data_IF_598588230068
#
_entry.id   IF_598588230068
#
_cell.length_a   1.000
_cell.length_b   1.000
_cell.length_c   1.000
_cell.angle_alpha   90.00
_cell.angle_beta   90.00
_cell.angle_gamma   90.00
#
_symmetry.space_group_name_H-M   'P 1'
#
loop_
_entity.id
_entity.type
_entity.pdbx_description
1 polymer ?
#
# COMPACT_ATOMS: atom_id res chain seq x y z
N UNK A 1 -17.53 7.21 -14.09
CA UNK A 1 -16.06 7.04 -13.86
C UNK A 1 -16.08 5.56 -13.76
N UNK A 2 -15.01 4.56 -15.03
CA UNK A 2 -15.51 3.67 -15.38
C UNK A 2 -15.35 2.54 -14.07
N UNK A 3 -14.83 2.80 -12.95
CA UNK A 3 -14.08 1.72 -11.83
C UNK A 3 -12.64 1.05 -12.01
N UNK A 4 -12.11 1.55 -13.33
CA UNK A 4 -10.88 1.13 -13.85
C UNK A 4 -9.49 1.89 -13.41
N UNK A 5 -8.34 1.48 -13.05
CA UNK A 5 -7.10 1.91 -12.69
C UNK A 5 -5.87 1.82 -14.21
N UNK A 6 -5.16 2.45 -14.08
CA UNK A 6 -3.97 2.30 -15.15
C UNK A 6 -2.74 1.61 -14.42
N UNK A 7 -2.09 0.56 -15.42
CA UNK A 7 -0.91 -0.03 -15.01
C UNK A 7 -0.44 0.39 -16.30
N UNK A 8 1.27 0.39 -15.61
CA UNK A 8 2.09 0.38 -17.08
C UNK A 8 3.20 -0.80 -16.85
N UNK A 9 3.79 -1.42 -17.89
CA UNK A 9 4.84 -2.02 -17.72
C UNK A 9 4.90 -3.21 -17.92
N UNK A 10 5.27 -4.28 -18.43
CA UNK A 10 5.26 -5.63 -18.86
C UNK A 10 5.13 -6.52 -17.17
N UNK A 11 5.78 -5.85 -16.54
CA UNK A 11 6.16 -6.57 -15.47
C UNK A 11 4.42 -6.83 -14.42
N UNK A 12 4.04 -5.72 -14.89
CA UNK A 12 2.88 -5.27 -13.75
C UNK A 12 2.17 -6.10 -14.67
N UNK A 13 1.93 -6.27 -15.44
CA UNK A 13 0.77 -7.21 -16.97
C UNK A 13 0.74 -8.35 -16.65
N UNK A 14 2.23 -9.17 -15.73
CA UNK A 14 2.52 -10.31 -15.42
C UNK A 14 2.44 -10.96 -14.09
N UNK A 15 2.19 -9.54 -13.34
CA UNK A 15 1.47 -9.67 -12.06
C UNK A 15 0.11 -10.03 -12.25
N UNK A 16 -0.61 -8.87 -12.99
CA UNK A 16 -2.28 -9.15 -13.12
C UNK A 16 -2.38 -10.49 -13.39
N UNK A 17 -2.26 -10.70 -14.74
CA UNK A 17 -2.29 -12.18 -14.88
C UNK A 17 -1.97 -13.24 -13.81
N UNK A 18 -1.13 -13.53 -13.00
CA UNK A 18 -0.41 -14.66 -12.07
C UNK A 18 -1.33 -14.20 -10.95
N UNK A 19 -2.04 -13.34 -10.36
CA UNK A 19 -2.86 -12.87 -9.51
C UNK A 19 -4.76 -13.02 -9.87
N UNK A 20 -4.56 -13.24 -11.23
CA UNK A 20 -6.23 -13.30 -11.79
C UNK A 20 -6.69 -11.50 -11.47
N UNK A 21 -6.65 -10.34 -11.70
CA UNK A 21 -7.22 -9.38 -11.77
C UNK A 21 -7.56 -9.06 -13.16
N UNK A 22 -8.86 -8.54 -13.15
CA UNK A 22 -9.56 -8.57 -14.67
C UNK A 22 -9.09 -7.48 -14.82
N UNK A 23 -8.40 -7.43 -15.98
CA UNK A 23 -7.44 -6.81 -17.30
C UNK A 23 -8.70 -6.50 -18.21
N UNK A 24 -9.43 -5.16 -18.20
CA UNK A 24 -9.99 -4.92 -19.29
C UNK A 24 -9.60 -4.44 -20.85
N UNK A 25 -8.68 -3.82 -20.60
CA UNK A 25 -8.20 -3.19 -22.25
C UNK A 25 -6.43 -3.09 -22.28
N UNK A 26 -5.93 -3.60 -22.81
CA UNK A 26 -4.11 -3.74 -22.75
C UNK A 26 -3.75 -2.96 -24.07
N UNK A 27 -3.56 -1.63 -24.00
CA UNK A 27 -2.63 -0.95 -25.60
C UNK A 27 -1.32 -1.56 -25.69
N UNK A 28 -0.66 -2.08 -26.24
CA UNK A 28 0.63 -2.58 -26.70
C UNK A 28 1.15 -2.54 -28.12
N UNK A 29 2.54 -2.26 -28.01
CA UNK A 29 3.62 -1.59 -29.00
C UNK A 29 3.94 -2.95 -30.12
N UNK A 30 4.56 -3.08 -31.25
CA UNK A 30 5.33 -4.27 -31.94
C UNK A 30 6.34 -4.83 -31.08
N UNK A 31 6.31 -5.48 -31.16
CA UNK A 31 7.45 -6.73 -30.27
C UNK A 31 7.14 -7.18 -28.65
N UNK A 32 6.39 -6.18 -28.40
CA UNK A 32 5.81 -6.81 -26.96
C UNK A 32 5.13 -7.93 -26.91
N UNK A 33 6.08 -9.23 -25.82
CA UNK A 33 5.19 -10.02 -25.47
C UNK A 33 4.16 -9.91 -24.24
N UNK A 34 2.85 -10.57 -24.76
CA UNK A 34 1.73 -10.44 -23.47
C UNK A 34 1.86 -11.70 -23.21
N UNK A 35 1.21 -11.81 -21.82
CA UNK A 35 0.72 -13.30 -21.31
C UNK A 35 -0.37 -13.67 -21.64
N UNK A 36 -0.48 -15.38 -21.86
CA UNK A 36 -1.80 -15.44 -22.12
C UNK A 36 -2.53 -15.53 -21.03
N UNK A 37 -3.91 -14.17 -21.48
CA UNK A 37 -4.89 -13.82 -21.01
C UNK A 37 -5.64 -14.96 -20.43
N UNK A 38 -6.02 -15.11 -19.44
CA UNK A 38 -6.93 -16.31 -18.72
C UNK A 38 -8.33 -15.87 -19.33
N UNK A 39 -9.23 -14.53 -19.17
CA UNK A 39 -10.07 -14.07 -19.43
C UNK A 39 -10.09 -13.46 -20.81
N UNK A 40 -10.78 -14.39 -21.56
CA UNK A 40 -11.57 -14.36 -22.89
C UNK A 40 -12.22 -12.65 -23.21
N UNK A 41 -12.58 -11.51 -22.36
CA UNK A 41 -12.89 -10.31 -22.33
C UNK A 41 -12.05 -9.19 -22.42
N UNK A 42 -10.94 -9.16 -22.06
CA UNK A 42 -9.72 -8.65 -22.38
C UNK A 42 -9.80 -7.83 -24.15
N UNK A 43 -9.35 -6.69 -23.90
CA UNK A 43 -9.30 -6.26 -25.39
C UNK A 43 -7.74 -5.54 -25.34
N UNK A 44 -7.43 -6.40 -26.46
CA UNK A 44 -6.17 -6.18 -26.74
C UNK A 44 -6.25 -5.34 -28.18
N UNK A 45 -5.17 -4.28 -28.17
CA UNK A 45 -5.38 -3.10 -29.18
C UNK A 45 -3.80 -2.63 -29.56
N UNK A 46 -3.27 -3.04 -30.51
CA UNK A 46 -1.93 -2.98 -30.85
C UNK A 46 -1.44 -1.28 -31.58
N UNK A 47 -0.81 -0.58 -31.21
CA UNK A 47 -0.76 0.81 -31.31
C UNK A 47 1.12 1.09 -31.86
N UNK A 48 0.82 2.08 -31.84
CA UNK A 48 2.00 2.81 -32.75
C UNK A 48 3.02 3.32 -31.19
N UNK A 49 4.28 3.38 -31.67
CA UNK A 49 4.77 4.11 -30.08
C UNK A 49 4.74 5.35 -30.13
N UNK A 50 4.17 6.27 -30.76
CA UNK A 50 3.86 7.67 -31.10
C UNK A 50 2.27 7.60 -30.18
N UNK A 51 1.19 6.55 -29.88
CA UNK A 51 0.30 6.63 -29.46
C UNK A 51 0.27 6.34 -27.75
N UNK A 52 1.17 5.56 -27.82
CA UNK A 52 2.18 4.77 -26.89
C UNK A 52 2.51 5.82 -25.73
N UNK A 53 3.75 6.78 -26.56
CA UNK A 53 3.83 7.73 -25.88
C UNK A 53 3.08 8.89 -25.16
N UNK A 54 2.08 8.94 -26.05
CA UNK A 54 0.64 10.01 -25.41
C UNK A 54 0.12 9.33 -24.29
N UNK A 55 -0.13 8.69 -23.96
CA UNK A 55 -1.06 7.63 -23.51
C UNK A 55 -0.42 7.01 -22.02
N UNK A 56 0.75 6.43 -22.15
CA UNK A 56 1.46 6.25 -21.07
C UNK A 56 1.68 7.36 -20.16
N UNK A 57 1.54 7.08 -18.12
CA UNK A 57 2.14 8.26 -17.65
C UNK A 57 3.71 8.33 -17.36
N UNK A 58 4.16 7.13 -18.45
CA UNK A 58 6.07 7.19 -17.79
C UNK A 58 6.20 8.22 -19.37
N UNK A 59 7.43 8.66 -18.70
CA UNK A 59 8.28 9.47 -19.33
C UNK A 59 8.77 8.48 -20.92
N UNK A 60 9.10 7.15 -20.53
CA UNK A 60 9.84 6.28 -21.30
C UNK A 60 9.01 5.10 -21.15
N UNK A 61 7.56 5.20 -21.62
CA UNK A 61 6.90 4.10 -22.21
C UNK A 61 8.19 2.40 -21.87
N UNK A 62 7.22 1.46 -21.62
CA UNK A 62 7.59 0.05 -21.89
C UNK A 62 6.90 -0.73 -22.54
N UNK A 63 5.95 0.11 -23.63
CA UNK A 63 5.81 -0.83 -24.90
C UNK A 63 4.00 -1.16 -24.68
N UNK A 64 3.56 -1.66 -23.27
CA UNK A 64 2.18 -1.91 -22.56
C UNK A 64 1.93 -0.78 -21.62
N UNK A 65 0.56 -0.49 -21.75
CA UNK A 65 -0.46 0.12 -20.83
C UNK A 65 -1.72 -0.57 -20.25
N UNK A 66 -2.28 -0.78 -19.82
CA UNK A 66 -3.26 -1.51 -19.58
C UNK A 66 -4.25 -1.09 -18.46
N UNK A 67 -5.15 -0.94 -18.56
CA UNK A 67 -6.07 -0.85 -17.26
C UNK A 67 -6.88 -2.21 -16.66
N UNK A 68 -7.04 -2.15 -15.34
CA UNK A 68 -8.19 -3.26 -14.46
C UNK A 68 -8.82 -2.68 -13.63
N UNK A 69 -9.89 -3.60 -13.67
CA UNK A 69 -10.64 -3.07 -12.40
C UNK A 69 -10.30 -2.98 -11.50
N UNK A 70 -10.58 -1.62 -10.37
CA UNK A 70 -10.08 -1.59 -8.92
C UNK A 70 -11.36 -2.63 -8.24
N UNK A 71 -10.04 -3.36 -7.72
CA UNK A 71 -10.79 -4.08 -6.23
C UNK A 71 -11.50 -3.57 -5.46
N UNK A 72 -12.16 -4.31 -4.87
CA UNK A 72 -12.57 -3.59 -3.22
C UNK A 72 -12.31 -3.27 -2.33
N UNK A 73 -12.10 -1.85 -1.93
CA UNK A 73 -11.34 -1.11 -0.69
C UNK A 73 -12.47 -1.05 0.39
N UNK A 74 -13.64 -1.62 0.28
CA UNK A 74 -13.92 -1.74 1.82
C UNK A 74 -13.43 -2.67 2.46
N UNK A 75 -13.07 -2.61 4.33
CA UNK A 75 -12.57 -3.28 4.94
C UNK A 75 -13.83 -4.13 5.39
N UNK A 76 -12.73 -5.38 5.60
CA UNK A 76 -13.90 -6.58 5.93
C UNK A 76 -14.49 -6.43 7.53
N UNK A 77 -16.01 -7.37 7.64
CA UNK A 77 -16.49 -7.57 8.76
C UNK A 77 -15.90 -7.50 9.93
N UNK A 78 -14.93 -8.20 9.77
CA UNK A 78 -14.48 -8.56 10.99
C UNK A 78 -12.59 -8.51 10.21
N UNK A 79 -11.35 -8.49 11.47
CA UNK A 79 -10.19 -8.64 11.09
C UNK A 79 -9.76 -10.45 11.37
N UNK A 80 -9.14 -10.87 11.10
CA UNK A 80 -8.13 -12.33 11.63
C UNK A 80 -6.88 -11.73 12.40
N UNK A 81 -6.51 -12.78 12.96
CA UNK A 81 -5.24 -12.39 13.67
C UNK A 81 -4.37 -12.44 12.84
N UNK A 82 -3.27 -11.16 13.03
CA UNK A 82 -2.44 -10.73 12.00
C UNK A 82 -1.52 -9.16 12.39
N UNK A 83 -0.78 -9.26 11.34
CA UNK A 83 -0.22 -7.86 11.44
C UNK A 83 -1.04 -7.05 10.75
N UNK A 84 -0.83 -5.88 10.71
CA UNK A 84 -1.57 -4.59 9.79
C UNK A 84 -1.02 -3.44 10.20
N UNK A 85 -1.23 -2.69 8.98
CA UNK A 85 -0.67 -1.40 9.12
C UNK A 85 -1.81 -0.37 8.84
N UNK A 86 -1.68 0.27 9.73
CA UNK A 86 -3.00 1.88 9.22
C UNK A 86 -1.80 2.73 8.51
N UNK A 87 -2.27 4.22 7.54
CA UNK A 87 -1.64 5.28 7.15
C UNK A 87 -2.09 6.51 7.42
N UNK A 88 -2.20 7.72 8.28
CA UNK A 88 -2.82 8.50 8.64
C UNK A 88 -2.47 9.48 7.83
N UNK A 89 -2.62 10.45 6.35
CA UNK A 89 -1.64 11.48 5.89
C UNK A 89 -0.78 11.33 5.14
N UNK A 90 -0.44 10.21 4.80
CA UNK A 90 0.90 10.06 3.93
C UNK A 90 0.51 10.24 2.89
N UNK A 91 0.61 11.63 2.18
CA UNK A 91 0.46 12.26 0.96
C UNK A 91 1.48 11.92 -0.45
N UNK A 92 2.37 11.70 -0.73
CA UNK A 92 3.16 11.15 -1.16
C UNK A 92 2.91 10.03 -2.02
N UNK A 93 2.57 9.69 -2.91
CA UNK A 93 2.24 8.49 -3.77
C UNK A 93 3.55 7.31 -4.22
N UNK A 94 4.69 7.81 -3.71
CA UNK A 94 5.83 7.22 -3.93
C UNK A 94 6.06 6.28 -2.36
N UNK A 95 5.63 6.69 -1.63
CA UNK A 95 5.61 6.40 -0.12
C UNK A 95 4.67 5.41 -0.03
N UNK A 96 3.78 5.76 -0.31
CA UNK A 96 2.29 4.61 0.05
C UNK A 96 2.28 3.72 -0.90
N UNK A 97 3.01 3.51 -2.22
CA UNK A 97 3.49 2.81 -3.02
C UNK A 97 4.28 1.60 -2.50
N UNK A 98 5.26 2.43 -2.26
CA UNK A 98 6.82 1.85 -1.39
C UNK A 98 6.09 1.19 -0.30
N UNK A 99 5.53 1.54 1.02
CA UNK A 99 5.23 1.04 2.00
C UNK A 99 3.99 -0.09 1.65
N UNK A 100 3.36 -0.16 0.70
CA UNK A 100 2.15 -1.45 0.25
C UNK A 100 3.46 -2.42 -0.45
N UNK A 101 4.53 -2.23 -0.62
CA UNK A 101 5.18 -3.43 -1.41
C UNK A 101 6.05 -3.74 -0.19
N UNK A 102 6.56 -3.03 0.95
CA UNK A 102 7.13 -3.55 1.74
C UNK A 102 6.78 -4.15 2.99
N UNK A 103 4.70 -3.68 3.51
CA UNK A 103 4.26 -4.32 3.92
C UNK A 103 4.34 -6.26 2.93
N UNK A 104 4.02 -5.96 1.91
CA UNK A 104 3.88 -7.39 1.00
C UNK A 104 5.18 -8.62 1.10
N UNK A 105 6.22 -7.73 1.33
CA UNK A 105 7.63 -8.26 1.88
C UNK A 105 7.94 -8.47 3.04
N UNK A 106 7.18 -8.24 4.19
CA UNK A 106 7.07 -8.46 5.43
C UNK A 106 5.40 -9.44 6.37
N UNK A 107 4.75 -10.16 4.96
CA UNK A 107 3.90 -10.68 5.13
C UNK A 107 2.99 -9.91 6.02
N UNK A 108 2.29 -9.02 5.61
CA UNK A 108 1.15 -8.10 6.79
C UNK A 108 -0.05 -8.79 6.00
N UNK A 109 -1.14 -8.62 7.17
CA UNK A 109 -2.03 -9.24 6.94
C UNK A 109 -3.22 -8.25 6.29
N UNK A 110 -3.07 -6.91 5.81
CA UNK A 110 -3.48 -6.08 5.34
C UNK A 110 -3.23 -4.65 5.67
N UNK A 111 -3.25 -3.67 4.86
CA UNK A 111 -2.99 -1.97 5.26
C UNK A 111 -4.76 -1.03 4.84
N UNK A 112 -4.61 -0.60 5.89
CA UNK A 112 -5.55 0.80 5.81
C UNK A 112 -5.13 1.67 5.23
N UNK A 113 -5.69 2.34 4.65
CA UNK A 113 -5.24 4.21 3.78
C UNK A 113 -6.67 4.95 4.92
N UNK A 114 -6.19 5.64 5.78
CA UNK A 114 -7.17 6.50 6.25
C UNK A 114 -7.00 7.71 5.42
N UNK A 115 -7.59 8.76 5.99
CA UNK A 115 -8.17 9.85 6.05
C UNK A 115 -6.57 10.56 5.63
N UNK A 116 -6.83 11.57 4.08
CA UNK A 116 -5.19 12.30 3.90
C UNK A 116 -3.98 11.50 3.26
N UNK A 117 -4.01 10.15 3.04
CA UNK A 117 -3.25 9.50 2.14
C UNK A 117 -3.61 9.27 0.63
N UNK A 118 -2.47 9.46 0.58
CA UNK A 118 -2.64 9.55 -1.70
C UNK A 118 -3.42 8.57 -1.98
N UNK A 119 -3.86 8.66 -3.06
CA UNK A 119 -5.00 7.64 -3.91
C UNK A 119 -4.37 6.16 -3.99
N UNK A 120 -4.59 5.35 -3.46
CA UNK A 120 -4.44 3.98 -4.09
C UNK A 120 -4.31 3.37 -5.59
N UNK A 121 -5.04 4.23 -6.41
CA UNK A 121 -4.73 4.39 -7.57
C UNK A 121 -4.06 5.31 -8.63
N UNK A 122 -3.36 6.01 -8.07
CA UNK A 122 -2.59 7.12 -8.67
C UNK A 122 -1.42 6.28 -9.65
N UNK A 123 -1.44 6.44 -10.50
CA UNK A 123 -0.42 5.99 -11.16
C UNK A 123 1.69 5.36 -10.33
N UNK A 124 1.54 6.71 -9.90
CA UNK A 124 3.16 6.41 -9.09
C UNK A 124 2.61 5.78 -8.01
N UNK A 125 1.50 5.37 -7.31
CA UNK A 125 1.32 4.55 -6.41
C UNK A 125 1.53 3.09 -7.08
N UNK A 126 0.44 2.99 -8.01
CA UNK A 126 0.40 1.68 -8.96
C UNK A 126 1.89 1.11 -9.13
N UNK A 127 2.74 2.35 -9.54
CA UNK A 127 3.81 1.86 -10.26
C UNK A 127 4.75 1.21 -9.18
N UNK A 128 4.68 2.12 -7.54
CA UNK A 128 5.87 2.31 -6.21
C UNK A 128 5.70 0.20 -5.99
N UNK A 129 4.80 0.30 -6.14
CA UNK A 129 3.77 -1.30 -5.24
C UNK A 129 3.98 -2.26 -6.23
N UNK A 130 4.76 -2.01 -7.46
CA UNK A 130 4.82 -3.33 -8.31
C UNK A 130 3.60 -4.68 -7.65
N UNK A 131 2.72 -4.47 -7.82
CA UNK A 131 1.46 -5.24 -8.19
C UNK A 131 1.53 -5.70 -6.89
N UNK A 132 1.37 -5.45 -5.89
CA UNK A 132 0.61 -5.46 -4.48
C UNK A 132 -0.96 -5.13 -4.39
N UNK A 133 -1.15 -4.42 -5.25
CA UNK A 133 -2.56 -3.85 -5.55
C UNK A 133 -3.32 -5.35 -6.16
N UNK A 134 -2.84 -6.26 -6.66
CA UNK A 134 -3.59 -7.48 -7.04
C UNK A 134 -3.51 -8.66 -6.54
N UNK A 135 -2.61 -9.02 -4.75
CA UNK A 135 -2.74 -9.61 -4.24
C UNK A 135 -2.47 -9.36 -2.83
N UNK A 136 -2.63 -8.02 -2.43
CA UNK A 136 -2.78 -7.94 -0.49
C UNK A 136 -4.09 -7.12 -0.32
N UNK A 137 -4.98 -7.18 0.61
CA UNK A 137 -5.89 -6.32 0.51
C UNK A 137 -5.57 -4.94 1.06
N UNK A 138 -6.55 -3.78 0.85
CA UNK A 138 -5.65 -2.26 1.06
C UNK A 138 -6.90 -1.97 0.96
N UNK A 139 -7.34 -1.51 2.34
CA UNK A 139 -9.04 -1.28 2.65
C UNK A 139 -8.65 0.46 3.08
N UNK A 140 -9.73 1.06 2.34
CA UNK A 140 -10.29 2.81 2.93
C UNK A 140 -11.22 3.03 3.61
N UNK A 141 -11.00 3.55 5.13
CA UNK A 141 -11.88 3.78 5.63
C UNK A 141 -11.79 5.21 6.90
N UNK A 142 -12.28 5.39 7.42
CA UNK A 142 -12.32 6.68 8.76
C UNK A 142 -11.47 5.46 9.90
N UNK A 143 -10.60 6.28 10.74
CA UNK A 143 -9.70 6.16 11.78
C UNK A 143 -11.04 5.08 12.87
N UNK A 144 -12.09 5.79 12.96
CA UNK A 144 -12.86 4.78 14.10
C UNK A 144 -12.93 3.85 13.65
N UNK A 145 -13.66 3.28 12.32
CA UNK A 145 -13.94 2.51 11.79
C UNK A 145 -12.90 1.20 11.80
N UNK A 146 -11.21 1.62 11.26
CA UNK A 146 -10.55 0.65 11.45
C UNK A 146 -9.56 0.42 12.88
N UNK A 147 -9.91 1.32 13.69
CA UNK A 147 -9.32 1.38 15.27
C UNK A 147 -10.30 0.19 15.64
N UNK A 148 -11.95 0.17 15.63
CA UNK A 148 -12.92 -0.88 16.26
C UNK A 148 -12.71 -2.27 15.36
N UNK A 149 -12.24 -2.31 14.05
CA UNK A 149 -11.79 -3.53 13.85
C UNK A 149 -10.84 -4.12 14.31
N UNK A 150 -9.69 -3.38 14.35
CA UNK A 150 -8.39 -3.87 14.89
C UNK A 150 -8.70 -4.14 16.77
N UNK A 151 -9.42 -3.75 17.33
CA UNK A 151 -9.81 -4.02 18.73
C UNK A 151 -10.34 -5.42 19.25
N UNK A 152 -11.64 -5.12 18.08
CA UNK A 152 -12.93 -6.42 17.94
C UNK A 152 -12.08 -7.88 17.36
N UNK A 153 -10.85 -7.61 17.25
CA UNK A 153 -9.67 -9.18 16.58
C UNK A 153 -9.20 -9.22 17.96
N UNK A 154 -9.03 -8.19 18.46
CA UNK A 154 -8.33 -8.41 20.12
C UNK A 154 -6.42 -8.17 19.74
N UNK A 155 -6.31 -7.04 18.72
CA UNK A 155 -5.52 -7.30 18.14
C UNK A 155 -4.86 -5.79 19.28
N UNK A 156 -3.67 -5.33 19.62
CA UNK A 156 -3.00 -3.96 20.18
C UNK A 156 -2.96 -3.17 18.81
N UNK A 157 -3.34 -1.56 18.93
CA UNK A 157 -2.91 -0.29 18.32
C UNK A 157 -1.93 0.16 18.56
N UNK A 158 -0.90 0.44 18.03
CA UNK A 158 0.46 1.06 18.06
C UNK A 158 0.29 1.99 17.60
N UNK A 159 0.96 3.23 17.97
CA UNK A 159 1.07 4.47 17.22
C UNK A 159 2.68 4.62 17.11
N UNK A 160 3.32 4.88 15.86
CA UNK A 160 4.52 5.80 15.58
C UNK A 160 4.35 7.03 15.63
N UNK A 161 5.25 7.22 17.17
CA UNK A 161 5.17 8.55 17.64
C UNK A 161 6.56 9.01 18.39
N UNK A 162 6.51 10.13 18.28
CA UNK A 162 8.29 10.55 19.58
C UNK A 162 7.38 11.62 20.59
N UNK A 163 6.84 10.55 21.78
CA UNK A 163 6.53 11.46 22.96
C UNK A 163 7.26 10.98 23.99
N UNK A 164 7.09 11.50 25.03
CA UNK A 164 7.96 11.32 26.41
C UNK A 164 7.74 9.74 27.12
N UNK A 165 6.44 9.51 26.80
CA UNK A 165 5.83 7.89 27.10
C UNK A 165 5.90 6.87 26.04
N UNK A 166 6.56 6.98 25.20
CA UNK A 166 6.73 6.23 24.03
C UNK A 166 7.61 5.23 24.46
N UNK A 167 7.46 3.75 24.07
CA UNK A 167 8.21 2.55 24.47
C UNK A 167 9.00 2.59 23.02
N UNK A 168 10.63 2.16 23.23
CA UNK A 168 11.28 1.41 22.10
C UNK A 168 10.78 0.34 21.27
N UNK A 169 10.38 0.35 20.16
CA UNK A 169 9.83 -0.81 19.56
C UNK A 169 10.24 -2.34 19.62
N UNK A 170 11.76 -1.97 19.86
CA UNK A 170 12.34 -3.40 20.53
C UNK A 170 11.80 -4.20 21.56
N UNK A 171 11.23 -3.55 22.24
CA UNK A 171 10.31 -3.95 23.57
C UNK A 171 8.76 -4.21 23.21
N UNK A 172 8.13 -4.18 22.68
CA UNK A 172 7.13 -4.31 22.14
C UNK A 172 7.09 -5.56 21.08
N UNK A 173 5.76 -6.01 21.58
CA UNK A 173 5.61 -7.59 20.50
C UNK A 173 4.79 -6.96 19.65
N UNK A 174 5.07 -6.78 17.76
CA UNK A 174 4.70 -6.39 17.15
C UNK A 174 3.90 -7.40 15.94
N UNK A 175 4.15 -8.85 16.58
CA UNK A 175 4.45 -9.72 15.66
C UNK A 175 2.44 -9.97 15.14
N UNK A 176 1.78 -9.64 16.44
CA UNK A 176 -0.11 -9.49 16.10
C UNK A 176 -0.62 -8.28 16.85
N UNK A 177 0.18 -7.30 15.80
CA UNK A 177 -0.60 -6.15 15.89
C UNK A 177 -0.93 -4.94 15.28
N UNK A 178 -1.61 -4.06 15.24
CA UNK A 178 -1.78 -3.23 13.97
C UNK A 178 -1.01 -1.69 14.51
N UNK A 179 0.06 -1.94 13.55
CA UNK A 179 0.66 0.00 13.54
C UNK A 179 0.43 0.87 13.09
N UNK A 180 0.02 1.82 13.23
CA UNK A 180 -0.32 3.06 12.93
C UNK A 180 1.09 3.90 12.74
N UNK A 181 1.07 4.72 11.51
CA UNK A 181 1.85 5.42 11.08
C UNK A 181 1.32 6.85 10.36
N UNK A 182 1.63 7.63 11.13
CA UNK A 182 1.35 9.28 10.85
C UNK A 182 2.37 9.75 9.23
N UNK A 183 1.87 10.98 8.69
CA UNK A 183 2.86 11.75 7.92
C UNK A 183 3.87 12.48 8.51
N UNK A 184 4.97 12.56 7.33
CA UNK A 184 6.39 12.99 7.63
C UNK A 184 6.44 14.16 8.18
N UNK A 185 5.03 15.56 7.81
CA UNK A 185 5.39 16.52 8.52
C UNK A 185 4.51 16.60 9.77
N UNK A 186 3.49 16.11 9.80
CA UNK A 186 2.54 16.47 10.90
C UNK A 186 2.75 15.15 12.15
N UNK A 187 3.00 13.75 11.70
CA UNK A 187 2.87 12.58 12.88
C UNK A 187 1.59 12.47 12.82
N UNK A 188 0.99 11.69 13.79
CA UNK A 188 0.00 11.42 13.80
C UNK A 188 -1.40 12.56 14.41
N UNK A 189 -2.28 12.32 14.14
CA UNK A 189 -3.46 13.25 14.75
C UNK A 189 -3.81 12.87 15.98
N UNK A 190 -4.27 14.07 16.77
CA UNK A 190 -4.63 14.39 18.33
C UNK A 190 -5.51 12.70 18.46
N UNK A 191 -6.19 12.44 17.45
CA UNK A 191 -7.29 11.37 17.69
C UNK A 191 -6.72 10.40 17.19
N UNK A 192 -5.70 9.79 16.44
CA UNK A 192 -5.24 8.86 15.88
C UNK A 192 -4.46 8.44 17.23
N UNK A 193 -3.75 9.82 17.99
CA UNK A 193 -3.12 9.16 19.44
C UNK A 193 -3.87 8.55 20.56
N UNK A 194 -4.91 9.30 20.35
CA UNK A 194 -5.96 8.81 21.64
C UNK A 194 -6.69 7.50 20.93
N UNK A 195 -6.57 7.03 20.20
CA UNK A 195 -6.95 5.44 19.86
C UNK A 195 -6.21 4.62 19.99
N UNK A 196 -4.99 5.08 19.83
CA UNK A 196 -3.71 3.86 19.90
C UNK A 196 -3.68 3.47 22.11
N UNK A 197 -3.29 2.06 21.86
CA UNK A 197 -3.11 1.49 23.16
C UNK A 197 -1.76 1.71 23.66
N UNK A 198 -0.80 2.23 23.20
CA UNK A 198 0.31 3.13 23.74
C UNK A 198 1.23 3.79 22.30
N UNK A 199 2.21 4.35 22.24
CA UNK A 199 2.87 4.61 20.93
C UNK A 199 4.57 3.86 21.18
N UNK A 200 4.69 4.02 20.00
CA UNK A 200 6.34 3.20 19.70
C UNK A 200 7.14 3.82 19.23
N UNK A 201 8.40 3.90 19.38
CA UNK A 201 9.53 4.53 18.54
C UNK A 201 10.54 3.71 18.33
N UNK A 202 11.36 4.21 17.41
CA UNK A 202 12.45 3.62 16.49
C UNK A 202 13.53 4.43 17.18
N UNK A 203 14.53 3.75 17.99
CA UNK A 203 15.45 4.57 18.42
C UNK A 203 16.58 5.34 17.23
N UNK A 204 16.23 6.39 17.44
CA UNK A 204 17.46 6.95 16.36
C UNK A 204 18.69 8.29 17.25
N UNK A 205 19.66 8.44 16.41
CA UNK A 205 20.25 9.35 16.84
C UNK A 205 19.67 10.78 17.52
N UNK A 206 20.21 11.61 18.21
CA UNK A 206 19.64 13.07 18.93
C UNK A 206 19.12 13.68 17.82
N UNK A 207 20.43 13.57 16.53
CA UNK A 207 20.47 14.55 15.49
C UNK A 207 19.29 14.30 14.53
N UNK A 208 18.58 13.65 14.35
CA UNK A 208 17.59 12.89 13.68
C UNK A 208 15.97 13.02 14.19
N UNK A 209 15.05 13.64 13.57
CA UNK A 209 13.94 14.25 13.82
C UNK A 209 13.04 13.18 13.96
N UNK A 210 13.13 12.81 12.47
CA UNK A 210 11.83 11.87 12.04
C UNK A 210 12.51 11.17 10.89
N UNK A 211 12.24 9.61 10.31
CA UNK A 211 12.65 8.77 9.34
C UNK A 211 11.29 9.38 8.18
N UNK A 212 11.60 9.22 7.00
CA UNK A 212 10.88 9.38 5.78
C UNK A 212 9.42 8.42 5.98
N UNK A 213 8.52 8.28 6.04
CA UNK A 213 7.22 7.29 6.62
C UNK A 213 7.66 5.94 5.65
N UNK A 214 7.57 6.00 4.78
CA UNK A 214 8.00 4.77 3.79
C UNK A 214 9.42 3.59 4.55
N UNK A 215 9.98 4.70 5.05
CA UNK A 215 11.51 3.89 5.89
C UNK A 215 11.28 3.74 6.82
N UNK A 216 10.28 4.58 7.72
CA UNK A 216 9.21 4.07 9.42
C UNK A 216 8.58 2.86 9.11
N UNK A 217 7.53 2.39 8.32
CA UNK A 217 7.19 1.47 8.00
C UNK A 217 7.98 0.20 7.66
N UNK A 218 9.15 0.22 7.25
CA UNK A 218 9.84 -0.87 6.73
C UNK A 218 10.41 -1.23 7.79
N UNK A 219 10.88 -0.22 8.92
CA UNK A 219 11.66 -0.84 10.08
C UNK A 219 10.43 -1.07 10.90
N UNK A 220 9.33 -0.65 11.14
CA UNK A 220 8.78 -1.23 11.88
C UNK A 220 7.94 -2.64 11.61
N UNK A 221 7.49 -2.82 10.40
CA UNK A 221 7.21 -4.18 9.83
C UNK A 221 8.31 -4.84 9.88
N UNK A 222 9.90 -4.62 9.46
CA UNK A 222 10.63 -5.58 10.08
C UNK A 222 10.84 -6.00 11.30
N UNK A 223 11.13 -5.64 12.16
CA UNK A 223 10.92 -5.58 13.74
C UNK A 223 9.74 -6.63 13.39
N UNK A 224 8.74 -6.25 13.75
CA UNK A 224 7.52 -7.15 13.41
C UNK A 224 7.36 -8.49 12.74
N UNK A 225 8.34 -8.55 11.94
CA UNK A 225 8.34 -10.19 11.05
C UNK A 225 9.90 -10.88 11.57
N UNK A 226 10.36 -10.08 12.52
CA UNK A 226 11.98 -10.62 12.75
C UNK A 226 12.30 -11.87 13.21
N UNK A 227 10.80 -12.61 14.31
CA UNK A 227 11.21 -14.15 14.53
C UNK A 227 10.42 -14.85 13.44
N UNK A 228 9.91 -14.63 12.30
CA UNK A 228 9.53 -15.59 11.60
C UNK A 228 9.86 -16.72 10.61
#
# INVERSE_FOLDING_TARGET
>A
ETGEFLCDSPKLLQEADLWGATVRTVLFTEGTRLPPFADAGTRLVQVSESVMEAVSPMQTPQGVVFSCLMGGDEPPARLEPGRYLLLEGVQDPGNVGTILRTADAFDASGLFLLEGCADLYNPKTVRAAMGVHFRRPVWRCGLEQAAALVKNAGLPLYGAALREDTRDVRQVDLRRAAVLVGSEGRGLSPAALAACDLTVKIPMSEHCESLNAAVAAAVLLWEAARDD
#
